data_IF_500727238445
#
_entry.id   IF_500727238445
#
_cell.length_a   1.000
_cell.length_b   1.000
_cell.length_c   1.000
_cell.angle_alpha   90.00
_cell.angle_beta   90.00
_cell.angle_gamma   90.00
#
_symmetry.space_group_name_H-M   'P 1'
#
loop_
_entity.id
_entity.type
_entity.pdbx_description
1 polymer ?
#
# COMPACT_ATOMS: atom_id res chain seq x y z
N UNK A 1 26.16 -6.76 -13.64
CA UNK A 1 25.38 -5.40 -14.51
C UNK A 1 24.38 -5.74 -15.39
N UNK A 2 23.89 -4.43 -15.85
CA UNK A 2 22.71 -4.18 -16.55
C UNK A 2 22.72 -4.97 -17.70
N UNK A 3 21.69 -5.25 -18.37
CA UNK A 3 21.26 -5.88 -20.04
C UNK A 3 20.71 -5.86 -20.44
N UNK A 4 20.25 -6.26 -21.83
CA UNK A 4 19.00 -6.72 -22.09
C UNK A 4 18.68 -7.83 -21.81
N UNK A 5 16.97 -7.62 -21.77
CA UNK A 5 16.28 -9.07 -21.08
C UNK A 5 14.64 -8.76 -21.63
N UNK A 6 13.99 -9.88 -21.60
CA UNK A 6 12.73 -10.08 -22.09
C UNK A 6 11.56 -9.98 -21.07
N UNK A 7 10.85 -9.37 -20.68
CA UNK A 7 9.36 -9.11 -19.62
C UNK A 7 8.62 -9.51 -20.16
N UNK A 8 8.32 -10.88 -20.18
CA UNK A 8 6.73 -11.13 -21.07
C UNK A 8 7.45 -11.35 -22.74
N UNK A 9 6.22 -10.44 -23.35
CA UNK A 9 6.27 -10.28 -24.91
C UNK A 9 7.73 -9.28 -25.07
N UNK A 10 7.22 -8.37 -23.76
CA UNK A 10 8.17 -6.65 -24.42
C UNK A 10 10.13 -7.28 -23.91
N UNK A 11 10.60 -6.57 -25.07
CA UNK A 11 11.91 -6.18 -25.06
C UNK A 11 12.07 -5.29 -23.95
N UNK A 12 13.06 -5.67 -22.74
CA UNK A 12 13.56 -4.63 -22.02
C UNK A 12 15.03 -4.13 -22.34
N UNK A 13 15.51 -3.52 -23.07
CA UNK A 13 16.80 -2.89 -23.10
C UNK A 13 17.53 -2.15 -22.63
N UNK A 14 18.84 -2.02 -22.56
CA UNK A 14 20.09 -1.94 -21.58
C UNK A 14 19.75 0.00 -21.67
N UNK A 15 19.22 0.57 -20.44
CA UNK A 15 19.09 2.24 -20.59
C UNK A 15 17.55 2.53 -20.58
N UNK A 16 16.32 1.26 -20.92
CA UNK A 16 15.51 1.57 -20.57
C UNK A 16 15.20 1.83 -18.83
N UNK A 17 14.45 2.34 -18.86
CA UNK A 17 13.60 2.81 -17.08
C UNK A 17 12.33 2.10 -17.55
N UNK A 18 12.50 1.41 -16.25
CA UNK A 18 11.33 -0.36 -15.97
C UNK A 18 10.42 0.34 -14.72
N UNK A 19 9.09 0.91 -14.42
CA UNK A 19 8.31 1.12 -13.37
C UNK A 19 7.22 0.35 -12.98
N UNK A 20 7.58 -0.61 -11.95
CA UNK A 20 6.46 -1.38 -11.52
C UNK A 20 5.34 -0.25 -10.68
N UNK A 21 4.39 -0.32 -11.53
CA UNK A 21 2.79 0.74 -10.97
C UNK A 21 2.32 -0.30 -9.58
N UNK A 22 3.21 0.35 -8.49
CA UNK A 22 2.64 -1.12 -7.18
C UNK A 22 1.04 -0.44 -6.89
N UNK A 23 0.52 0.58 -7.05
CA UNK A 23 -0.70 0.95 -6.41
C UNK A 23 -1.59 0.22 -7.50
N UNK A 24 -1.16 0.41 -8.78
CA UNK A 24 -2.41 -0.22 -9.52
C UNK A 24 -2.76 -1.60 -9.59
N UNK A 25 -1.39 -2.14 -9.23
CA UNK A 25 -1.12 -3.62 -9.34
C UNK A 25 -1.88 -4.05 -8.20
N UNK A 26 -2.05 -3.85 -6.69
CA UNK A 26 -2.39 -3.73 -5.40
C UNK A 26 -4.00 -3.37 -5.47
N UNK A 27 -4.08 -3.24 -6.63
CA UNK A 27 -6.05 -2.75 -7.04
C UNK A 27 -6.40 -3.62 -8.13
N UNK A 28 -5.37 -3.95 -8.83
CA UNK A 28 -5.87 -4.68 -10.24
C UNK A 28 -6.79 -5.57 -9.31
N UNK A 29 -8.11 -5.99 -10.14
CA UNK A 29 -9.14 -6.82 -10.17
C UNK A 29 -8.89 -8.41 -10.34
N UNK A 30 -7.75 -8.57 -11.02
CA UNK A 30 -7.18 -9.99 -11.77
C UNK A 30 -6.36 -10.75 -9.54
N UNK A 31 -6.01 -9.83 -9.29
CA UNK A 31 -5.29 -10.33 -8.06
C UNK A 31 -6.11 -10.20 -6.77
N UNK A 32 -6.77 -8.84 -6.70
CA UNK A 32 -7.62 -8.42 -5.74
C UNK A 32 -9.16 -8.19 -5.94
N UNK A 33 -10.04 -8.87 -6.00
CA UNK A 33 -11.28 -8.83 -6.06
C UNK A 33 -12.04 -7.80 -4.96
N UNK A 34 -12.89 -7.26 -5.38
CA UNK A 34 -13.33 -5.90 -4.90
C UNK A 34 -12.66 -5.18 -4.12
N UNK A 35 -11.11 -5.01 -5.14
CA UNK A 35 -9.83 -3.69 -4.25
C UNK A 35 -10.25 -2.47 -4.13
N UNK A 36 -11.42 -2.48 -4.39
CA UNK A 36 -12.06 -0.83 -3.31
C UNK A 36 -12.51 -1.12 -1.95
N UNK A 37 -12.79 -2.14 -1.63
CA UNK A 37 -13.67 -2.65 -0.08
C UNK A 37 -12.48 -2.63 0.31
N UNK A 38 -12.50 -1.81 2.16
CA UNK A 38 -12.07 -2.63 3.17
C UNK A 38 -12.23 -3.53 3.63
N UNK A 39 -11.81 -4.76 3.32
CA UNK A 39 -11.83 -6.17 4.05
C UNK A 39 -10.83 -6.63 4.33
N UNK A 40 -10.58 -6.73 5.78
CA UNK A 40 -9.18 -7.15 6.44
C UNK A 40 -9.69 -8.77 6.44
N UNK A 41 -11.13 -9.51 6.03
CA UNK A 41 -10.76 -10.95 6.19
C UNK A 41 -10.30 -11.37 5.23
N UNK A 42 -9.76 -10.71 3.91
CA UNK A 42 -9.51 -11.15 2.92
C UNK A 42 -7.73 -11.79 3.13
N UNK A 43 -7.27 -11.30 5.07
CA UNK A 43 -6.45 -11.55 4.99
C UNK A 43 -6.01 -13.05 5.80
N UNK A 44 -7.91 -13.39 5.84
CA UNK A 44 -7.36 -14.85 6.71
C UNK A 44 -6.81 -16.18 6.00
N UNK A 45 -6.99 -15.93 4.75
CA UNK A 45 -6.55 -17.09 3.68
C UNK A 45 -5.45 -16.95 3.46
N UNK A 46 -4.93 -18.64 3.17
CA UNK A 46 -3.39 -18.66 4.18
C UNK A 46 -2.42 -18.17 2.39
N UNK A 47 -2.57 -17.81 1.81
CA UNK A 47 -1.93 -17.35 0.51
C UNK A 47 -2.30 -15.61 0.24
N UNK A 48 -0.81 -14.49 0.06
CA UNK A 48 -0.90 -13.18 -0.31
C UNK A 48 -0.64 -13.40 -1.63
N UNK A 49 -1.34 -13.05 -2.72
CA UNK A 49 -1.08 -12.52 -4.17
C UNK A 49 0.50 -12.16 -4.55
N UNK A 50 1.05 -12.46 -5.26
CA UNK A 50 2.54 -12.17 -5.87
C UNK A 50 2.59 -10.59 -5.91
N UNK A 51 1.71 -10.32 -6.09
CA UNK A 51 0.85 -8.71 -6.22
C UNK A 51 1.11 -7.99 -4.73
N UNK A 52 0.57 -8.33 -3.83
CA UNK A 52 1.22 -8.03 -2.54
C UNK A 52 2.82 -7.07 -2.41
N UNK A 53 3.07 -6.21 -2.95
CA UNK A 53 4.05 -5.02 -2.35
C UNK A 53 4.22 -4.09 -2.02
N UNK A 54 3.60 -3.89 -1.08
CA UNK A 54 3.73 -2.49 -0.29
C UNK A 54 4.91 -2.00 -0.01
N UNK A 55 5.81 -3.18 0.28
CA UNK A 55 7.17 -2.66 0.62
C UNK A 55 8.16 -3.01 -0.38
N UNK A 56 7.91 -3.08 -1.40
CA UNK A 56 8.85 -4.13 -2.59
C UNK A 56 8.79 -5.31 -2.29
N UNK A 57 10.46 -5.96 -2.95
CA UNK A 57 10.73 -7.55 -2.96
C UNK A 57 12.02 -7.65 -3.47
N UNK A 58 13.00 -8.80 -2.65
CA UNK A 58 14.47 -8.75 -3.11
C UNK A 58 15.10 -7.94 -2.37
N UNK A 59 16.45 -7.41 -2.87
CA UNK A 59 17.30 -6.94 -2.45
C UNK A 59 17.05 -5.32 -2.40
N UNK A 60 16.22 -5.14 -3.04
CA UNK A 60 15.96 -3.52 -3.05
C UNK A 60 14.67 -3.31 -1.93
N UNK A 61 14.12 -4.34 -1.09
CA UNK A 61 12.73 -4.17 -0.56
C UNK A 61 13.25 -3.28 0.90
N UNK A 62 12.01 -2.48 1.12
CA UNK A 62 12.23 -1.33 2.20
C UNK A 62 12.76 -2.22 3.75
N UNK A 63 13.87 -1.71 4.11
CA UNK A 63 14.53 -2.04 5.29
C UNK A 63 13.70 -2.22 6.51
N UNK A 64 12.31 -1.38 6.46
CA UNK A 64 11.29 -0.79 7.45
C UNK A 64 10.24 -1.86 7.37
N UNK A 65 10.14 -2.99 6.42
CA UNK A 65 9.10 -3.48 6.14
C UNK A 65 8.21 -4.14 7.60
N UNK A 66 9.38 -4.86 8.21
CA UNK A 66 8.63 -5.77 9.50
C UNK A 66 8.42 -4.69 10.83
N UNK A 67 9.46 -3.58 10.79
CA UNK A 67 9.20 -2.25 11.43
C UNK A 67 7.64 -1.61 11.56
N UNK A 68 7.67 -1.48 10.18
CA UNK A 68 6.26 -0.93 9.86
C UNK A 68 4.64 -1.02 10.18
N UNK A 69 4.70 -2.39 9.59
CA UNK A 69 3.69 -3.48 10.13
C UNK A 69 3.32 -4.00 11.41
N UNK A 70 4.66 -3.66 12.10
CA UNK A 70 4.62 -4.46 13.78
C UNK A 70 4.05 -2.51 14.63
N UNK A 71 4.70 -1.30 14.08
CA UNK A 71 4.14 -0.27 14.34
C UNK A 71 2.73 0.23 14.05
N UNK A 72 2.26 -0.07 13.00
CA UNK A 72 0.96 0.38 12.53
C UNK A 72 0.01 -0.74 13.37
N UNK A 73 0.07 -1.91 13.60
CA UNK A 73 -0.41 -3.18 14.55
C UNK A 73 -0.99 -2.02 15.91
N UNK A 74 -0.15 -1.80 16.34
CA UNK A 74 0.77 -1.41 17.95
C UNK A 74 -0.25 -0.54 18.01
N UNK A 75 -0.11 0.83 16.66
CA UNK A 75 -1.02 2.36 16.84
C UNK A 75 -2.43 1.77 16.73
N UNK A 76 -3.22 0.36 15.90
CA UNK A 76 -4.04 0.14 15.55
C UNK A 76 -4.72 -0.67 17.41
N UNK A 77 -3.83 -0.78 17.70
CA UNK A 77 -4.39 -1.78 18.92
C UNK A 77 -4.50 -0.54 19.79
N UNK A 78 -3.90 0.14 20.38
CA UNK A 78 -3.73 1.58 20.94
C UNK A 78 -5.14 2.22 20.76
N UNK A 79 -5.42 2.58 19.41
CA UNK A 79 -6.52 3.27 18.86
C UNK A 79 -8.06 2.96 19.27
N UNK A 80 -7.58 1.62 19.44
CA UNK A 80 -8.72 0.60 20.02
C UNK A 80 -9.18 0.87 21.50
N UNK A 81 -8.10 0.58 22.03
CA UNK A 81 -8.45 0.87 23.87
C UNK A 81 -8.52 1.80 23.93
N UNK A 82 -8.07 2.97 23.10
CA UNK A 82 -8.42 4.75 23.55
C UNK A 82 -10.14 4.81 23.80
N UNK A 83 -10.27 6.27 24.54
CA UNK A 83 -11.61 6.32 24.25
C UNK A 83 -12.42 7.19 22.77
N UNK A 84 -13.39 7.25 21.69
CA UNK A 84 -13.63 7.58 21.03
C UNK A 84 -12.90 8.87 20.85
N UNK A 85 -12.11 9.66 19.47
CA UNK A 85 -11.88 10.64 19.36
C UNK A 85 -12.69 11.37 18.59
N UNK A 86 -13.17 12.36 18.13
CA UNK A 86 -13.66 12.94 17.42
C UNK A 86 -13.11 13.39 16.19
N UNK A 87 -13.07 13.06 15.18
CA UNK A 87 -13.01 13.28 14.08
C UNK A 87 -13.75 13.89 13.08
N UNK A 88 -13.35 14.84 12.48
CA UNK A 88 -14.39 15.96 11.45
C UNK A 88 -13.42 15.84 9.95
N UNK A 89 -14.21 15.30 9.39
CA UNK A 89 -13.58 15.00 7.46
C UNK A 89 -13.68 16.23 7.31
N UNK A 90 -13.13 16.91 6.53
CA UNK A 90 -13.03 18.01 5.30
C UNK A 90 -12.80 17.47 3.98
N UNK A 91 -13.94 17.27 3.73
CA UNK A 91 -14.05 16.83 2.22
C UNK A 91 -15.08 15.84 1.88
N UNK A 92 -15.76 15.11 0.49
CA UNK A 92 -16.36 14.62 0.56
C UNK A 92 -15.87 12.92 -0.12
N UNK A 93 -14.61 13.26 -0.27
CA UNK A 93 -13.92 11.86 -0.93
C UNK A 93 -12.20 11.51 -0.63
N UNK A 94 -11.91 10.40 -0.19
CA UNK A 94 -10.34 10.55 0.82
C UNK A 94 -9.97 10.44 -1.09
N UNK A 95 -8.67 11.48 -0.92
CA UNK A 95 -7.84 11.56 -2.57
C UNK A 95 -6.54 10.76 -1.97
N UNK A 96 -6.20 10.03 -3.18
CA UNK A 96 -5.21 9.32 -3.50
C UNK A 96 -4.56 11.03 -3.90
N UNK A 97 -3.64 11.21 -2.27
CA UNK A 97 -2.58 12.84 -2.70
C UNK A 97 -0.71 11.57 -2.70
N UNK A 98 -0.27 13.01 -3.35
CA UNK A 98 1.41 12.52 -3.14
C UNK A 98 1.24 11.75 -1.76
N UNK A 99 2.45 10.90 -1.72
CA UNK A 99 3.12 10.06 -0.68
C UNK A 99 3.34 10.61 0.92
N UNK A 100 3.42 12.12 0.83
CA UNK A 100 3.41 12.40 2.02
C UNK A 100 2.19 14.43 2.47
N UNK A 101 1.03 13.69 1.32
CA UNK A 101 0.29 15.11 1.55
C UNK A 101 -0.60 14.33 2.65
N UNK A 102 -0.51 15.18 3.93
CA UNK A 102 -1.73 14.86 4.80
C UNK A 102 -2.97 14.44 4.09
N UNK A 103 -4.01 13.86 4.36
CA UNK A 103 -5.28 14.21 3.95
C UNK A 103 -5.98 15.38 4.42
N UNK A 104 -6.60 16.11 3.91
CA UNK A 104 -7.27 17.34 4.84
C UNK A 104 -8.04 17.17 6.58
N UNK A 105 -7.20 16.30 7.39
CA UNK A 105 -8.44 16.79 8.80
C UNK A 105 -7.28 17.26 9.58
N UNK A 106 -8.64 17.79 11.16
CA UNK A 106 -7.82 18.31 12.23
C UNK A 106 -8.24 17.11 13.30
N UNK A 107 -7.38 16.70 14.03
CA UNK A 107 -7.41 15.95 15.62
C UNK A 107 -7.48 16.95 16.52
N UNK A 108 -8.52 16.51 17.30
CA UNK A 108 -8.99 17.73 18.34
C UNK A 108 -10.55 18.43 18.60
N UNK A 109 -11.03 19.04 19.56
CA UNK A 109 -11.79 19.85 19.20
C UNK A 109 -11.70 20.49 18.70
N UNK A 110 -12.74 22.35 17.71
CA UNK A 110 -12.11 23.23 17.23
C UNK A 110 -12.62 24.05 17.97
#
# INVERSE_FOLDING_TARGET
>A
MLRDHRIGPLKALRGDDVVVPVHALQRHPRYWPDADVFDPGRWDSAGRPGAFLPFAVGPGACVGASFEVRWLGAVAEHLAAAPPLALTRRGADPCVTAVFSAPEHTIGEA
#
